data_IF_106550745608
#
_entry.id   IF_106550745608
#
_cell.length_a   1.000
_cell.length_b   1.000
_cell.length_c   1.000
_cell.angle_alpha   90.00
_cell.angle_beta   90.00
_cell.angle_gamma   90.00
#
_symmetry.space_group_name_H-M   'P 1'
#
loop_
_entity.id
_entity.type
_entity.pdbx_description
1 polymer ?
#
# COMPACT_ATOMS: atom_id res chain seq x y z
N UNK A 1 23.19 5.62 -2.91
CA UNK A 1 22.80 6.20 -4.20
C UNK A 1 21.10 7.10 -3.91
N UNK A 2 21.49 8.54 -3.61
CA UNK A 2 20.11 9.17 -3.74
C UNK A 2 19.18 9.26 -4.15
N UNK A 3 17.92 9.10 -3.97
CA UNK A 3 16.92 9.54 -5.25
C UNK A 3 16.97 10.05 -5.94
N UNK A 4 17.45 11.46 -5.46
CA UNK A 4 17.71 12.43 -6.65
C UNK A 4 18.69 11.85 -7.73
N UNK A 5 20.03 11.27 -7.21
CA UNK A 5 20.77 10.47 -8.60
C UNK A 5 20.01 9.42 -9.35
N UNK A 6 19.49 8.85 -8.95
CA UNK A 6 18.71 8.03 -9.55
C UNK A 6 17.54 8.63 -10.40
N UNK A 7 16.86 9.47 -9.60
CA UNK A 7 15.69 10.35 -10.31
C UNK A 7 16.85 10.89 -11.35
N UNK A 8 18.44 11.63 -11.28
CA UNK A 8 18.62 12.46 -12.24
C UNK A 8 19.06 11.01 -13.75
N UNK A 9 19.76 9.86 -13.11
CA UNK A 9 19.92 8.75 -14.17
C UNK A 9 18.48 8.34 -14.71
N UNK A 10 17.91 8.19 -14.25
CA UNK A 10 16.44 8.26 -14.90
C UNK A 10 15.71 9.42 -15.78
N UNK A 11 15.88 10.63 -15.59
CA UNK A 11 15.38 11.64 -16.19
C UNK A 11 16.26 11.91 -17.35
N UNK A 12 17.67 11.00 -17.48
CA UNK A 12 18.88 12.19 -18.42
C UNK A 12 18.52 10.61 -19.07
N UNK A 13 18.52 9.52 -18.99
CA UNK A 13 18.28 8.25 -20.00
C UNK A 13 16.65 8.27 -20.65
N UNK A 14 15.82 8.75 -19.73
CA UNK A 14 14.68 8.57 -20.51
C UNK A 14 14.04 9.85 -21.37
N UNK A 15 15.20 10.50 -21.86
CA UNK A 15 15.18 11.67 -22.88
C UNK A 15 15.54 10.82 -24.59
N UNK A 16 16.52 9.60 -24.09
CA UNK A 16 17.20 8.72 -25.22
C UNK A 16 16.31 7.27 -25.40
N UNK A 17 15.33 6.81 -25.00
CA UNK A 17 14.45 5.63 -25.66
C UNK A 17 13.02 5.47 -25.29
N UNK A 18 12.38 5.34 -26.80
CA UNK A 18 11.13 4.92 -26.67
C UNK A 18 10.86 3.70 -26.19
N UNK A 19 10.00 3.82 -24.80
CA UNK A 19 9.72 2.85 -23.26
C UNK A 19 8.86 1.88 -23.85
N UNK A 20 9.05 1.47 -24.92
CA UNK A 20 7.93 0.96 -25.93
C UNK A 20 8.79 -0.85 -26.20
N UNK A 21 9.60 -1.24 -25.82
CA UNK A 21 9.90 -2.25 -26.62
C UNK A 21 11.43 -2.63 -25.55
N UNK A 22 11.26 -4.12 -25.92
CA UNK A 22 12.02 -5.22 -24.83
C UNK A 22 12.92 -4.57 -23.67
N UNK A 23 12.83 -5.54 -22.59
CA UNK A 23 13.57 -5.95 -21.33
C UNK A 23 13.35 -7.01 -21.17
N UNK A 24 14.25 -8.06 -20.56
CA UNK A 24 14.02 -9.73 -19.72
C UNK A 24 15.08 -9.12 -18.28
N UNK A 25 15.13 -9.64 -17.65
CA UNK A 25 15.14 -9.16 -16.22
C UNK A 25 16.25 -9.00 -15.61
N UNK A 26 16.21 -7.97 -15.20
CA UNK A 26 17.52 -7.78 -14.46
C UNK A 26 17.44 -7.95 -12.97
N UNK A 27 16.41 -8.95 -12.50
CA UNK A 27 15.94 -9.33 -11.25
C UNK A 27 17.04 -9.90 -10.15
N UNK A 28 18.43 -10.38 -10.75
CA UNK A 28 19.71 -11.20 -10.28
C UNK A 28 20.72 -10.47 -9.52
N UNK A 29 20.65 -9.33 -10.04
CA UNK A 29 22.29 -8.81 -10.05
C UNK A 29 22.11 -7.47 -9.14
N UNK A 30 21.06 -7.79 -8.64
CA UNK A 30 21.19 -6.47 -7.63
C UNK A 30 21.07 -6.45 -5.95
N UNK A 31 20.54 -8.04 -5.75
CA UNK A 31 20.50 -8.73 -4.03
C UNK A 31 21.55 -8.54 -3.11
N UNK A 32 22.47 -8.85 -4.23
CA UNK A 32 23.95 -9.22 -3.34
C UNK A 32 24.55 -7.89 -3.32
N UNK A 33 24.36 -6.33 -3.85
CA UNK A 33 25.38 -5.42 -3.76
C UNK A 33 24.17 -4.57 -2.67
N UNK A 34 22.70 -4.49 -2.30
CA UNK A 34 22.09 -4.08 -1.50
C UNK A 34 22.13 -4.41 -0.10
N UNK A 35 23.54 -5.11 0.49
CA UNK A 35 23.59 -5.31 1.85
C UNK A 35 25.07 -4.86 2.02
N UNK A 36 25.15 -3.55 2.60
CA UNK A 36 24.60 -3.20 3.75
C UNK A 36 23.59 -1.87 3.39
N UNK A 37 23.38 -1.53 4.29
CA UNK A 37 22.16 -0.06 4.44
C UNK A 37 23.00 0.81 5.18
N UNK A 38 23.27 2.03 4.14
CA UNK A 38 24.77 3.05 4.10
C UNK A 38 23.55 4.06 5.35
N UNK A 39 24.40 4.42 5.96
CA UNK A 39 23.55 5.41 7.24
C UNK A 39 22.61 6.49 6.95
N UNK A 40 21.93 6.11 6.80
CA UNK A 40 20.33 7.01 6.37
C UNK A 40 19.27 6.68 5.16
N UNK A 41 19.69 5.53 4.98
CA UNK A 41 18.59 4.57 3.99
C UNK A 41 17.21 4.46 5.12
N UNK A 42 16.41 4.37 4.75
CA UNK A 42 14.99 4.25 4.90
C UNK A 42 14.67 2.57 5.09
N UNK A 43 14.49 2.39 6.14
CA UNK A 43 14.17 0.92 6.28
C UNK A 43 12.36 0.88 6.21
N UNK A 44 11.83 -0.09 5.11
CA UNK A 44 10.22 -0.27 5.13
C UNK A 44 10.30 -1.36 5.94
N UNK A 45 8.87 -0.82 7.14
CA UNK A 45 8.04 -1.37 8.03
C UNK A 45 7.41 -2.19 7.28
N UNK A 46 7.08 -3.94 7.81
CA UNK A 46 6.24 -4.69 7.45
C UNK A 46 4.51 -3.90 7.96
N UNK A 47 3.60 -3.58 6.79
CA UNK A 47 2.49 -3.97 7.23
C UNK A 47 1.13 -5.73 6.99
N UNK A 48 0.53 -5.95 7.72
CA UNK A 48 0.01 -6.67 7.60
C UNK A 48 -1.51 -6.82 6.90
N UNK A 49 -1.63 -7.35 5.81
CA UNK A 49 -2.86 -7.65 5.04
C UNK A 49 -4.02 -8.55 5.77
N UNK A 50 -5.05 -8.04 6.67
CA UNK A 50 -5.72 -8.93 7.54
C UNK A 50 -6.73 -9.10 6.56
N UNK A 51 -7.21 -10.26 5.98
CA UNK A 51 -8.10 -11.20 5.19
C UNK A 51 -9.34 -11.59 6.15
N UNK A 52 -8.61 -12.41 7.04
CA UNK A 52 -9.41 -13.70 7.49
C UNK A 52 -9.27 -13.95 9.06
N UNK A 53 -8.31 -12.78 9.81
CA UNK A 53 -8.20 -12.59 10.70
C UNK A 53 -7.01 -12.69 11.48
N UNK A 54 -6.46 -12.25 13.11
CA UNK A 54 -5.33 -11.56 13.42
C UNK A 54 -4.96 -12.33 14.32
N UNK A 55 -3.52 -13.02 14.44
CA UNK A 55 -2.60 -13.89 15.06
C UNK A 55 -1.87 -12.86 16.08
N UNK A 56 -2.05 -12.91 17.07
CA UNK A 56 -1.75 -12.08 18.51
C UNK A 56 -0.37 -12.45 18.37
N UNK A 57 0.24 -13.26 18.40
CA UNK A 57 1.89 -13.72 18.67
C UNK A 57 2.64 -13.18 17.36
N UNK A 58 2.10 -13.57 16.27
CA UNK A 58 2.40 -13.18 14.73
C UNK A 58 2.85 -11.47 15.20
N UNK A 59 1.93 -10.60 15.61
CA UNK A 59 1.50 -9.37 15.10
C UNK A 59 2.60 -8.89 16.19
N UNK A 60 2.98 -9.42 18.00
CA UNK A 60 3.46 -8.93 18.77
C UNK A 60 5.38 -9.30 18.56
N UNK A 61 5.55 -10.42 17.98
CA UNK A 61 6.51 -10.82 17.59
C UNK A 61 7.15 -10.02 16.70
N UNK A 62 6.29 -9.50 15.67
CA UNK A 62 6.76 -8.36 14.12
C UNK A 62 6.92 -7.37 14.17
N UNK A 63 6.72 -7.05 15.75
CA UNK A 63 6.25 -5.50 16.07
C UNK A 63 5.89 -4.58 14.71
N UNK A 64 5.00 -5.25 14.67
CA UNK A 64 4.14 -4.97 12.75
C UNK A 64 2.85 -3.59 13.42
N UNK A 65 2.91 -2.49 13.13
CA UNK A 65 2.11 -1.58 13.88
C UNK A 65 1.34 -0.86 12.67
N UNK A 66 1.20 -1.31 11.29
CA UNK A 66 0.78 -0.94 10.10
C UNK A 66 -0.20 -1.95 9.69
N UNK A 67 -1.60 -1.58 9.20
CA UNK A 67 -2.58 -2.89 9.25
C UNK A 67 -3.55 -2.77 7.89
N UNK A 68 -3.47 -3.36 6.99
CA UNK A 68 -4.32 -3.22 5.54
C UNK A 68 -5.41 -4.20 6.39
N UNK A 69 -6.71 -3.79 5.73
CA UNK A 69 -8.36 -4.06 6.23
C UNK A 69 -8.87 -4.52 4.79
N UNK A 70 -8.74 -5.87 4.60
CA UNK A 70 -9.30 -5.91 3.52
C UNK A 70 -10.70 -6.09 3.31
N UNK A 71 -11.62 -5.44 2.81
CA UNK A 71 -13.21 -6.02 2.84
C UNK A 71 -13.57 -6.58 1.80
N UNK A 72 -14.67 -7.21 2.31
CA UNK A 72 -15.40 -8.16 1.32
C UNK A 72 -16.84 -7.94 0.69
N UNK A 73 -17.34 -5.97 0.90
CA UNK A 73 -18.23 -5.94 0.09
C UNK A 73 -19.48 -6.23 1.35
N UNK A 74 -19.39 -6.77 2.11
CA UNK A 74 -20.83 -7.25 3.13
C UNK A 74 -20.50 -6.40 4.33
N UNK A 75 -21.27 -5.21 3.98
CA UNK A 75 -20.99 -3.86 5.10
C UNK A 75 -21.28 -4.67 6.52
N UNK A 76 -21.96 -4.84 6.86
CA UNK A 76 -21.98 -5.87 8.64
C UNK A 76 -21.21 -6.53 8.42
N UNK A 77 -20.59 -7.74 8.39
CA UNK A 77 -19.74 -8.62 8.07
C UNK A 77 -18.18 -7.90 8.15
N UNK A 78 -17.88 -7.27 7.37
CA UNK A 78 -16.65 -6.17 7.73
C UNK A 78 -16.62 -5.02 8.26
N UNK A 79 -17.76 -4.74 9.03
CA UNK A 79 -17.88 -3.63 10.20
C UNK A 79 -17.41 -4.64 11.12
N UNK A 80 -18.39 -5.47 11.77
CA UNK A 80 -18.12 -6.81 12.92
C UNK A 80 -16.17 -6.77 12.91
N UNK A 81 -15.60 -7.31 11.61
CA UNK A 81 -14.34 -7.52 11.70
C UNK A 81 -13.02 -6.90 11.48
N UNK A 82 -13.63 -5.16 11.46
CA UNK A 82 -12.73 -3.80 11.59
C UNK A 82 -13.01 -3.52 13.30
N UNK A 83 -14.02 -3.83 14.21
CA UNK A 83 -14.66 -3.66 15.30
C UNK A 83 -13.65 -4.85 16.04
N UNK A 84 -13.85 -6.18 15.76
CA UNK A 84 -12.92 -7.14 16.19
C UNK A 84 -11.14 -6.98 16.33
N UNK A 85 -10.84 -6.50 15.35
CA UNK A 85 -9.10 -5.83 14.99
C UNK A 85 -9.01 -4.72 15.77
N UNK A 86 -9.90 -3.94 15.58
CA UNK A 86 -9.25 -2.41 16.33
C UNK A 86 -9.37 -2.90 17.78
N UNK A 87 -10.08 -3.74 18.68
CA UNK A 87 -10.09 -4.20 19.91
C UNK A 87 -8.85 -4.85 20.16
N UNK A 88 -8.93 -5.73 19.50
CA UNK A 88 -7.50 -6.38 19.93
C UNK A 88 -5.98 -6.14 19.73
N UNK A 89 -6.12 -4.55 18.46
CA UNK A 89 -5.26 -4.10 18.33
C UNK A 89 -4.86 -2.79 19.56
N UNK A 90 -5.82 -2.23 19.69
CA UNK A 90 -5.88 -1.13 21.12
C UNK A 90 -5.14 -1.98 22.48
N UNK A 91 -5.37 -2.88 22.64
CA UNK A 91 -4.37 -4.02 23.54
C UNK A 91 -3.03 -4.13 23.11
N UNK A 92 -2.99 -4.21 22.37
CA UNK A 92 -1.83 -4.83 21.73
C UNK A 92 -0.62 -3.11 21.63
N UNK A 93 -1.43 -2.27 20.72
CA UNK A 93 -0.83 -1.27 20.90
C UNK A 93 -1.41 0.08 21.51
N UNK A 94 -1.51 0.58 23.00
CA UNK A 94 -2.28 2.05 23.16
C UNK A 94 -1.75 2.54 22.85
N UNK A 95 -0.41 3.07 22.30
CA UNK A 95 0.39 4.23 21.97
C UNK A 95 -0.75 4.66 20.07
N UNK A 96 -1.50 3.51 19.56
CA UNK A 96 -2.36 3.37 18.36
C UNK A 96 -0.70 2.55 17.27
N UNK A 97 -1.83 2.41 15.81
CA UNK A 97 -1.28 1.94 15.13
C UNK A 97 -1.71 2.85 13.45
N UNK A 98 -1.27 2.24 12.74
CA UNK A 98 -1.84 2.92 11.59
C UNK A 98 -2.95 1.59 10.65
N UNK A 99 -3.54 2.42 9.88
CA UNK A 99 -4.10 1.67 8.77
C UNK A 99 -4.54 2.21 7.33
N UNK A 100 -4.98 1.29 6.87
CA UNK A 100 -4.95 0.77 5.26
C UNK A 100 -6.27 0.05 5.05
N UNK A 101 -7.22 0.68 4.36
CA UNK A 101 -8.96 -0.13 3.98
C UNK A 101 -8.47 -0.76 2.59
N UNK A 102 -8.36 -1.59 2.72
CA UNK A 102 -8.35 -2.25 0.96
C UNK A 102 -9.55 -2.58 0.64
N UNK A 103 -10.45 -1.86 -0.29
CA UNK A 103 -11.74 -1.82 -0.08
C UNK A 103 -11.88 -2.61 -1.66
N UNK A 104 -10.93 -3.76 -1.90
CA UNK A 104 -10.61 -4.53 -3.26
C UNK A 104 -12.12 -4.08 -4.44
N UNK A 105 -12.69 -2.75 -4.37
CA UNK A 105 -13.50 -2.39 -5.19
C UNK A 105 -14.84 -2.48 -5.11
N UNK A 106 -15.12 -2.86 -3.69
CA UNK A 106 -16.33 -3.14 -3.24
C UNK A 106 -17.60 -2.08 -3.06
N UNK A 107 -16.82 -0.84 -3.37
CA UNK A 107 -18.17 0.08 -3.16
C UNK A 107 -19.09 0.46 -4.38
N UNK A 108 -20.07 0.19 -4.62
CA UNK A 108 -20.84 0.83 -6.02
C UNK A 108 -21.22 1.93 -6.62
N UNK A 109 -21.53 3.01 -5.21
CA UNK A 109 -21.55 4.17 -5.49
C UNK A 109 -20.49 5.28 -4.72
N UNK A 110 -20.13 7.02 -4.96
CA UNK A 110 -19.34 7.33 -3.99
C UNK A 110 -19.96 7.44 -2.73
N UNK A 111 -21.32 7.81 -2.08
CA UNK A 111 -22.02 7.59 -1.24
C UNK A 111 -21.63 6.61 -0.17
N UNK A 112 -22.34 5.38 -0.96
CA UNK A 112 -21.49 4.10 -0.22
C UNK A 112 -19.84 4.42 0.40
N UNK A 113 -19.06 5.02 -0.28
CA UNK A 113 -17.51 4.97 0.06
C UNK A 113 -18.36 6.18 1.10
N UNK A 114 -18.26 7.16 0.76
CA UNK A 114 -18.29 8.30 1.54
C UNK A 114 -19.09 7.80 2.89
N UNK A 115 -20.00 7.10 3.22
CA UNK A 115 -21.06 6.81 4.43
C UNK A 115 -20.13 5.56 5.18
N UNK A 116 -19.72 4.55 4.56
CA UNK A 116 -18.81 3.95 5.18
C UNK A 116 -17.22 4.66 6.28
N UNK A 117 -16.60 5.84 5.26
CA UNK A 117 -15.46 6.49 6.02
C UNK A 117 -16.40 7.12 7.23
N UNK A 118 -17.25 7.81 7.25
CA UNK A 118 -18.16 8.73 8.29
C UNK A 118 -18.38 7.74 9.29
N UNK A 119 -18.96 6.38 9.11
CA UNK A 119 -18.85 5.43 10.07
C UNK A 119 -17.58 5.30 10.68
N UNK A 120 -16.72 4.95 9.99
CA UNK A 120 -15.41 4.75 10.62
C UNK A 120 -14.69 5.69 11.99
N UNK A 121 -15.17 7.36 11.71
CA UNK A 121 -14.65 7.92 12.20
C UNK A 121 -16.16 8.41 13.38
N UNK A 122 -17.02 7.91 13.15
CA UNK A 122 -18.31 8.10 13.88
C UNK A 122 -18.37 7.07 14.88
N UNK A 123 -18.50 5.63 14.77
CA UNK A 123 -18.11 4.87 15.91
C UNK A 123 -17.09 4.84 16.63
N UNK A 124 -17.22 5.02 18.12
CA UNK A 124 -16.37 4.87 19.31
C UNK A 124 -15.48 3.59 19.15
N UNK A 125 -15.89 2.20 18.60
CA UNK A 125 -15.38 1.10 18.30
C UNK A 125 -14.35 1.25 17.28
N UNK A 126 -14.70 2.19 16.23
CA UNK A 126 -13.61 2.26 15.33
C UNK A 126 -13.00 3.44 14.70
N UNK A 127 -13.06 4.55 15.53
CA UNK A 127 -12.45 5.28 15.74
C UNK A 127 -11.17 5.30 15.50
N UNK A 128 -10.26 4.92 16.63
CA UNK A 128 -8.50 4.25 16.17
C UNK A 128 -8.14 4.34 14.27
N UNK A 129 -9.18 3.02 14.12
CA UNK A 129 -9.02 2.63 12.70
C UNK A 129 -9.21 4.07 11.90
N UNK A 130 -10.42 4.71 11.84
CA UNK A 130 -10.48 5.57 11.11
C UNK A 130 -9.60 7.18 11.17
N UNK A 131 -9.09 7.46 12.71
CA UNK A 131 -8.35 8.12 12.57
C UNK A 131 -6.77 8.40 12.22
N UNK A 132 -6.48 7.12 12.32
CA UNK A 132 -5.00 6.64 11.83
C UNK A 132 -5.02 5.91 10.33
N UNK A 133 -6.10 6.12 9.46
CA UNK A 133 -6.58 5.63 8.16
C UNK A 133 -5.64 6.54 7.22
N UNK A 134 -4.18 5.78 6.77
CA UNK A 134 -3.42 6.72 5.38
C UNK A 134 -4.03 6.74 4.24
N UNK A 135 -5.32 5.50 4.00
CA UNK A 135 -5.56 5.87 2.62
C UNK A 135 -6.23 4.35 2.48
N UNK A 136 -7.68 4.96 1.52
CA UNK A 136 -8.00 3.42 0.57
C UNK A 136 -7.68 3.39 -0.07
N UNK A 137 -7.41 1.78 -0.67
CA UNK A 137 -6.82 1.14 -1.92
C UNK A 137 -8.37 0.71 -2.35
N UNK A 138 -8.43 1.07 -3.67
CA UNK A 138 -9.30 0.58 -4.74
C UNK A 138 -10.46 0.38 -4.12
N UNK A 139 -10.92 1.67 -3.87
CA UNK A 139 -12.33 2.41 -4.00
C UNK A 139 -13.87 1.76 -4.21
N UNK A 140 -13.51 1.73 -5.61
CA UNK A 140 -14.59 1.49 -6.37
C UNK A 140 -14.20 -0.13 -7.80
N UNK A 141 -14.69 -0.85 -8.45
CA UNK A 141 -14.65 -1.45 -9.31
C UNK A 141 -13.89 -0.36 -10.29
N UNK A 142 -13.29 -1.46 -11.14
CA UNK A 142 -11.91 -0.82 -12.01
C UNK A 142 -12.81 -0.28 -12.93
N UNK A 143 -13.83 -0.10 -13.27
CA UNK A 143 -15.04 0.41 -14.76
C UNK A 143 -15.25 2.16 -14.18
N UNK A 144 -15.65 2.05 -12.39
CA UNK A 144 -16.24 3.17 -12.36
C UNK A 144 -14.97 3.57 -11.89
N UNK A 145 -14.11 3.10 -11.30
CA UNK A 145 -12.59 3.99 -10.45
C UNK A 145 -12.67 5.51 -11.46
N UNK A 146 -12.91 5.30 -12.76
CA UNK A 146 -12.50 7.06 -13.62
C UNK A 146 -14.17 7.70 -14.16
N UNK A 147 -15.17 7.38 -12.98
CA UNK A 147 -16.61 7.80 -13.44
C UNK A 147 -16.40 9.42 -13.06
N UNK A 148 -16.94 10.48 -13.76
CA UNK A 148 -17.60 11.35 -13.41
C UNK A 148 -17.89 11.82 -12.07
N UNK A 149 -18.67 10.69 -11.62
CA UNK A 149 -19.26 11.02 -10.15
C UNK A 149 -18.27 10.65 -9.16
N UNK A 150 -17.10 10.22 -9.26
CA UNK A 150 -16.06 9.84 -8.42
C UNK A 150 -15.71 11.44 -8.70
N UNK A 151 -15.15 11.98 -9.45
CA UNK A 151 -14.32 13.00 -9.59
C UNK A 151 -15.53 14.19 -8.75
N UNK A 152 -16.65 14.42 -9.14
CA UNK A 152 -17.63 15.41 -8.28
C UNK A 152 -17.54 14.90 -6.49
N UNK A 153 -17.55 13.43 -6.50
CA UNK A 153 -17.14 13.58 -4.96
C UNK A 153 -15.85 14.08 -4.15
N UNK A 154 -15.23 13.72 -4.81
CA UNK A 154 -13.61 14.25 -4.45
C UNK A 154 -13.34 15.62 -4.39
N UNK A 155 -14.03 16.36 -5.32
CA UNK A 155 -14.16 17.64 -5.22
C UNK A 155 -14.98 18.32 -4.31
N UNK A 156 -16.39 17.67 -3.79
CA UNK A 156 -17.36 18.23 -2.93
C UNK A 156 -17.06 17.73 -1.52
N UNK A 157 -16.07 16.87 -1.25
CA UNK A 157 -15.27 16.23 -0.12
C UNK A 157 -13.21 16.42 0.38
N UNK A 158 -13.27 17.26 0.50
CA UNK A 158 -11.70 17.94 0.41
C UNK A 158 -11.04 17.27 1.73
N UNK A 159 -11.95 17.03 3.09
CA UNK A 159 -11.44 16.64 4.30
C UNK A 159 -11.67 14.49 3.73
N UNK A 160 -12.09 14.28 2.16
CA UNK A 160 -11.48 12.26 2.74
C UNK A 160 -10.46 11.83 2.83
N UNK A 161 -10.19 11.05 3.45
CA UNK A 161 -8.82 10.23 3.28
C UNK A 161 -8.05 9.81 1.89
N UNK A 162 -6.91 9.84 1.87
CA UNK A 162 -6.20 9.44 0.46
C UNK A 162 -6.96 8.20 -0.31
N UNK A 163 -7.11 8.17 -1.21
CA UNK A 163 -7.46 7.49 -2.23
C UNK A 163 -6.80 6.62 -3.02
N UNK A 164 -6.70 5.82 -3.58
CA UNK A 164 -5.39 5.24 -4.17
C UNK A 164 -5.60 3.84 -5.12
N UNK A 165 -4.96 3.65 -6.03
CA UNK A 165 -5.48 2.48 -7.12
C UNK A 165 -4.28 1.58 -7.30
N UNK A 166 -4.69 0.00 -7.44
CA UNK A 166 -3.71 -0.92 -7.90
C UNK A 166 -3.37 -0.13 -9.32
N UNK A 167 -1.92 -0.56 -9.82
CA UNK A 167 -1.34 -0.23 -10.52
C UNK A 167 -0.35 -1.69 -11.59
N UNK A 168 -1.09 -2.72 -10.93
CA UNK A 168 -0.30 -4.23 -11.92
C UNK A 168 -0.76 -4.19 -12.85
N UNK A 169 -0.10 -4.33 -13.65
CA UNK A 169 -0.60 -4.96 -15.13
C UNK A 169 -1.44 -3.45 -16.04
N UNK A 170 -1.63 -2.34 -15.34
CA UNK A 170 -1.85 -0.86 -15.82
C UNK A 170 -0.69 -0.05 -16.83
N UNK A 171 -1.21 0.56 -17.48
CA UNK A 171 0.13 1.36 -18.52
C UNK A 171 0.60 2.12 -18.30
N UNK A 172 2.09 2.53 -18.53
CA UNK A 172 2.94 3.61 -18.01
C UNK A 172 2.73 4.82 -17.81
N UNK A 173 1.77 5.12 -18.57
CA UNK A 173 1.11 6.63 -17.71
C UNK A 173 -0.06 6.47 -16.99
N UNK A 174 -0.33 5.27 -15.99
CA UNK A 174 -1.54 5.45 -15.46
C UNK A 174 -1.53 6.10 -14.34
N UNK A 175 -0.21 6.08 -13.83
CA UNK A 175 -0.10 7.38 -12.20
C UNK A 175 -0.75 8.80 -12.72
N UNK A 176 -0.27 8.91 -13.71
CA UNK A 176 -0.27 10.41 -14.35
C UNK A 176 -1.85 10.63 -14.20
N UNK A 177 -2.73 9.62 -15.17
CA UNK A 177 -4.34 9.36 -15.04
C UNK A 177 -4.87 9.43 -13.83
N UNK A 178 -4.28 8.87 -13.06
CA UNK A 178 -4.52 8.69 -11.55
C UNK A 178 -4.82 10.21 -10.73
N UNK A 179 -3.78 10.60 -10.98
CA UNK A 179 -3.85 11.92 -9.93
C UNK A 179 -4.25 13.10 -10.73
N UNK A 180 -4.41 13.18 -12.20
CA UNK A 180 -5.53 13.55 -12.52
C UNK A 180 -7.01 13.97 -12.22
N UNK A 181 -7.01 12.27 -12.17
CA UNK A 181 -8.50 12.29 -11.70
C UNK A 181 -8.89 12.25 -10.07
N UNK A 182 -7.88 12.96 -9.34
CA UNK A 182 -7.85 13.53 -7.64
C UNK A 182 -8.08 12.02 -6.98
N UNK A 183 -7.22 11.10 -7.74
CA UNK A 183 -6.65 10.34 -5.83
C UNK A 183 -5.46 10.73 -6.01
N UNK A 184 -4.71 10.21 -5.10
CA UNK A 184 -3.41 10.38 -4.10
C UNK A 184 -2.20 9.46 -4.63
N UNK A 185 -2.13 8.86 -5.43
CA UNK A 185 -1.67 8.20 -5.98
C UNK A 185 -1.93 6.62 -5.93
N UNK A 186 -1.17 5.51 -6.77
CA UNK A 186 -0.95 4.07 -7.18
C UNK A 186 -0.16 3.11 -6.22
N UNK A 187 -0.26 2.37 -6.06
CA UNK A 187 0.47 1.20 -5.29
C UNK A 187 0.68 -0.12 -6.68
N UNK A 188 1.58 -0.76 -6.51
CA UNK A 188 2.18 -1.13 -7.24
C UNK A 188 3.27 -2.64 -7.00
N UNK A 189 3.63 -3.56 -7.51
CA UNK A 189 4.57 -4.27 -6.78
C UNK A 189 6.20 -3.93 -7.70
N UNK A 190 6.87 -3.31 -6.64
CA UNK A 190 8.38 -2.81 -7.35
C UNK A 190 9.08 -3.99 -7.67
N UNK A 191 8.95 -4.90 -7.01
CA UNK A 191 10.21 -6.13 -7.44
C UNK A 191 9.49 -6.65 -8.42
N UNK A 192 8.07 -7.05 -8.96
CA UNK A 192 7.37 -7.19 -10.26
C UNK A 192 7.68 -6.38 -11.80
N UNK A 193 7.75 -4.68 -11.35
CA UNK A 193 8.24 -3.75 -11.96
C UNK A 193 8.67 -2.50 -11.58
N UNK A 194 10.66 -2.99 -11.46
CA UNK A 194 11.03 -2.08 -10.94
C UNK A 194 11.09 -0.66 -11.54
N UNK A 195 11.15 -0.65 -12.78
CA UNK A 195 11.94 0.33 -13.82
C UNK A 195 10.58 1.41 -13.88
N UNK A 196 9.59 1.01 -13.68
CA UNK A 196 8.10 1.55 -14.00
C UNK A 196 7.95 2.31 -12.51
N UNK A 197 8.25 1.09 -10.99
CA UNK A 197 8.58 2.25 -9.82
C UNK A 197 9.20 3.09 -9.05
N UNK A 198 10.38 3.00 -10.33
CA UNK A 198 11.55 4.69 -9.92
C UNK A 198 10.94 5.30 -10.53
N UNK A 199 10.19 5.17 -12.28
CA UNK A 199 9.64 6.01 -12.93
C UNK A 199 8.98 7.00 -12.52
N UNK A 200 7.47 6.12 -11.86
CA UNK A 200 5.99 6.68 -10.77
C UNK A 200 6.42 7.17 -9.67
N UNK A 201 7.73 7.33 -9.05
CA UNK A 201 8.39 7.73 -8.02
C UNK A 201 8.66 9.13 -8.39
N UNK A 202 9.66 9.24 -9.31
CA UNK A 202 10.55 10.32 -10.10
C UNK A 202 9.20 11.20 -10.49
N UNK A 203 8.10 10.65 -11.04
CA UNK A 203 7.15 11.82 -11.22
C UNK A 203 6.45 12.01 -10.03
N UNK A 204 6.22 11.60 -9.18
CA UNK A 204 5.16 11.53 -7.97
C UNK A 204 6.18 13.14 -7.13
N UNK A 205 7.79 12.88 -7.05
CA UNK A 205 8.85 13.86 -6.66
C UNK A 205 8.65 15.21 -7.63
N UNK A 206 8.50 14.99 -8.64
CA UNK A 206 8.66 16.24 -9.50
C UNK A 206 7.23 16.92 -9.69
N UNK A 207 6.08 15.93 -9.27
CA UNK A 207 4.74 16.77 -9.04
C UNK A 207 4.90 17.45 -8.08
N UNK A 208 5.13 16.72 -6.84
CA UNK A 208 5.28 17.43 -5.61
C UNK A 208 5.90 18.87 -5.53
N UNK A 209 7.06 19.08 -6.34
CA UNK A 209 7.93 20.16 -6.42
C UNK A 209 6.95 21.32 -7.20
N UNK A 210 5.97 20.55 -7.83
CA UNK A 210 5.38 21.72 -8.72
C UNK A 210 3.88 22.19 -8.46
N UNK A 211 3.76 21.56 -7.39
CA UNK A 211 1.92 21.77 -7.18
C UNK A 211 1.74 22.05 -5.47
N UNK A 212 0.98 22.68 -5.13
CA UNK A 212 0.49 23.19 -3.95
C UNK A 212 0.59 22.06 -2.59
N UNK A 213 1.60 22.38 -1.67
CA UNK A 213 1.70 21.59 -0.60
C UNK A 213 0.01 20.59 -0.16
N UNK A 214 0.01 19.84 0.06
CA UNK A 214 -1.41 19.04 0.95
C UNK A 214 -2.39 18.57 -0.38
N UNK A 215 -2.05 18.38 -1.82
CA UNK A 215 -2.57 17.58 -2.58
C UNK A 215 -2.09 16.56 -2.94
N UNK A 216 -1.07 16.03 -3.01
CA UNK A 216 -0.01 14.90 -2.83
C UNK A 216 0.92 14.68 -1.83
N UNK A 217 0.34 14.20 -1.09
CA UNK A 217 0.69 13.69 0.63
C UNK A 217 1.22 12.26 0.24
N UNK A 218 0.77 11.40 -0.68
CA UNK A 218 1.15 10.52 -0.80
C UNK A 218 2.59 10.17 -1.58
N UNK A 219 3.23 9.17 -0.10
CA UNK A 219 4.49 9.09 -0.16
C UNK A 219 4.46 7.70 -0.84
N UNK A 220 3.58 7.34 -1.45
CA UNK A 220 3.70 5.51 -2.39
C UNK A 220 3.67 4.87 -1.54
N UNK A 221 2.36 3.97 -1.38
CA UNK A 221 2.11 2.61 -1.05
C UNK A 221 2.61 1.61 -1.58
N UNK A 222 2.07 0.09 -0.88
CA UNK A 222 2.88 -0.70 -1.44
C UNK A 222 1.97 -2.08 -1.06
N UNK A 223 1.94 -2.82 -2.19
CA UNK A 223 0.51 -3.90 -2.75
C UNK A 223 1.18 -4.95 -1.90
N UNK A 224 -0.14 -5.74 -1.57
CA UNK A 224 0.81 -6.91 -0.96
C UNK A 224 1.37 -7.47 -2.16
N UNK A 225 2.88 -8.11 -1.38
CA UNK A 225 3.18 -8.80 -2.05
C UNK A 225 3.39 -10.39 -2.30
N UNK A 226 3.29 -10.86 -3.33
CA UNK A 226 3.23 -12.41 -3.70
C UNK A 226 3.74 -13.77 -2.10
N UNK A 227 3.18 -14.82 -1.86
CA UNK A 227 3.62 -15.41 -0.93
C UNK A 227 4.84 -16.09 -1.17
N UNK A 228 5.57 -15.96 -0.04
CA UNK A 228 6.67 -16.38 0.13
C UNK A 228 7.61 -15.61 0.97
N UNK A 229 8.81 -16.10 1.54
CA UNK A 229 9.76 -15.20 1.63
C UNK A 229 10.66 -14.58 0.57
N UNK A 230 11.38 -15.14 -0.05
CA UNK A 230 12.17 -14.55 -1.15
C UNK A 230 11.18 -13.38 -2.21
N UNK A 231 9.89 -13.43 -2.27
CA UNK A 231 9.16 -12.67 -2.56
C UNK A 231 9.16 -11.33 -1.90
N UNK A 232 9.06 -11.31 -0.30
CA UNK A 232 9.07 -10.37 0.33
C UNK A 232 10.19 -9.90 0.60
N UNK A 233 11.29 -10.45 0.80
CA UNK A 233 12.40 -9.58 0.55
C UNK A 233 12.84 -8.81 -0.83
N UNK A 234 12.67 -9.35 -1.67
CA UNK A 234 12.62 -8.61 -2.92
C UNK A 234 12.37 -7.20 -3.03
N UNK A 235 10.69 -7.53 -2.16
CA UNK A 235 10.12 -6.45 -2.52
C UNK A 235 10.35 -5.43 -1.42
N UNK A 236 11.11 -5.70 -0.22
CA UNK A 236 11.71 -4.89 0.89
C UNK A 236 13.19 -3.94 0.09
N UNK A 237 13.88 -4.67 -0.43
CA UNK A 237 14.87 -4.56 -0.97
C UNK A 237 14.37 -3.17 -2.29
N UNK A 238 13.51 -3.21 -3.18
CA UNK A 238 13.18 -2.60 -3.75
C UNK A 238 12.61 -1.41 -3.70
N UNK A 239 11.30 -1.64 -2.65
CA UNK A 239 10.72 -0.47 -2.01
C UNK A 239 11.79 0.43 -0.95
N UNK A 240 12.75 -0.42 -0.30
CA UNK A 240 13.77 0.73 0.49
C UNK A 240 14.70 1.72 -0.42
N UNK A 241 15.05 1.02 -1.96
CA UNK A 241 15.51 1.91 -2.57
C UNK A 241 15.05 2.80 -3.21
N UNK A 242 13.75 2.76 -3.28
CA UNK A 242 12.53 4.10 -3.59
C UNK A 242 12.44 4.89 -2.68
N UNK A 243 12.62 4.68 -1.06
CA UNK A 243 12.64 5.45 -0.23
C UNK A 243 11.05 5.34 0.39
N UNK A 244 10.83 4.52 -0.17
CA UNK A 244 9.48 4.10 1.12
C UNK A 244 9.10 3.10 1.71
N UNK A 245 8.48 3.69 3.02
CA UNK A 245 8.83 3.16 4.27
C UNK A 245 7.72 2.00 5.09
N UNK A 246 6.57 1.50 4.10
CA UNK A 246 6.22 -0.19 4.67
C UNK A 246 6.13 -0.91 3.19
N UNK A 247 5.80 -1.97 3.54
CA UNK A 247 6.19 -2.90 2.19
C UNK A 247 4.45 -3.88 2.87
N UNK A 248 3.31 -4.22 2.30
CA UNK A 248 2.05 -5.09 2.79
C UNK A 248 2.59 -6.23 2.29
N UNK A 249 2.41 -7.37 3.46
CA UNK A 249 2.47 -8.54 3.51
C UNK A 249 1.50 -9.68 4.18
N UNK A 250 1.11 -10.56 3.02
CA UNK A 250 -0.21 -11.37 3.33
C UNK A 250 0.43 -12.33 5.00
N UNK A 251 -0.63 -12.52 6.05
CA UNK A 251 -0.01 -12.74 7.32
C UNK A 251 0.90 -13.92 7.82
N UNK A 252 0.56 -15.19 7.62
CA UNK A 252 0.71 -16.12 8.37
C UNK A 252 2.17 -16.65 8.24
N UNK A 253 2.34 -17.35 6.61
CA UNK A 253 3.42 -18.39 6.53
C UNK A 253 4.48 -17.75 6.21
N UNK A 254 4.15 -16.61 5.43
CA UNK A 254 5.32 -15.43 4.67
C UNK A 254 6.69 -14.66 6.18
N UNK A 255 5.54 -14.19 7.43
CA UNK A 255 6.63 -13.58 7.89
C UNK A 255 6.75 -14.83 9.37
N UNK A 256 6.32 -15.59 9.16
CA UNK A 256 7.01 -16.93 10.33
C UNK A 256 8.04 -17.30 9.46
N UNK A 257 8.63 -17.48 8.44
CA UNK A 257 9.29 -17.53 7.78
C UNK A 257 10.41 -16.81 7.69
N UNK A 258 10.41 -15.27 8.12
CA UNK A 258 11.44 -14.15 8.07
C UNK A 258 11.49 -13.67 9.42
N UNK A 259 10.70 -14.33 10.84
CA UNK A 259 11.04 -14.34 11.84
C UNK A 259 12.01 -15.37 12.73
N UNK A 260 12.10 -16.86 11.41
CA UNK A 260 12.54 -17.77 11.86
C UNK A 260 12.04 -18.57 13.06
N UNK A 261 10.39 -18.35 13.17
CA UNK A 261 9.62 -19.59 13.64
C UNK A 261 9.41 -20.70 12.89
N UNK A 262 9.39 -22.00 13.75
CA UNK A 262 8.84 -22.92 12.57
C UNK A 262 7.25 -22.61 13.26
N UNK A 263 7.20 -22.98 11.24
CA UNK A 263 5.80 -23.45 11.88
C UNK A 263 4.86 -24.34 12.29
N UNK A 264 3.85 -23.61 13.07
CA UNK A 264 3.38 -24.75 14.07
C UNK A 264 2.15 -26.14 13.50
N UNK A 265 2.73 -27.11 13.24
CA UNK A 265 2.62 -28.11 12.41
C UNK A 265 0.94 -28.43 13.07
N UNK A 266 -0.01 -28.32 12.69
CA UNK A 266 -1.24 -28.43 12.78
C UNK A 266 -2.20 -27.38 13.30
N UNK A 267 -2.22 -26.80 12.04
CA UNK A 267 -3.58 -25.53 12.74
C UNK A 267 -4.49 -25.15 11.20
N UNK A 268 -3.84 -25.87 10.50
CA UNK A 268 -5.35 -25.82 9.12
C UNK A 268 -6.29 -27.03 9.11
N UNK A 269 -6.78 -27.17 10.36
CA UNK A 269 -8.50 -27.53 9.95
C UNK A 269 -9.41 -27.38 11.58
N UNK A 270 -10.16 -26.68 11.43
CA UNK A 270 -11.57 -26.91 11.98
C UNK A 270 -12.31 -25.34 11.70
N UNK A 271 -13.58 -26.00 10.82
CA UNK A 271 -14.66 -25.33 10.43
C UNK A 271 -14.98 -24.50 10.23
#
# INVERSE_FOLDING_TARGET
MKTQELCRFYTTRAKAVNLGATYKPLAGKYVDALLPAEPGAVQPRLRLSCKSGFDRELIRQGHIRTFEWVLTGQTLADMAFLREGQLLLRELYPSGFQSVVNAAGTFATPQALRGFIEALDSDDGLNLIGRNLLYVLDPFPAEQAFHRDVVALFAEWPSRPAMVLTADGTPANYLAKVLDWGYAGIVLQAAKDFERAVADRCYLTARKDREPIGKYTFDGAVLPVGEGRDAILNELAAQSVLGNKSVACDPVSAILELIGGEHPAGSVARA
#
